data_IF_139684132349
#
_entry.id   IF_139684132349
#
_cell.length_a   1.000
_cell.length_b   1.000
_cell.length_c   1.000
_cell.angle_alpha   90.00
_cell.angle_beta   90.00
_cell.angle_gamma   90.00
#
_symmetry.space_group_name_H-M   'P 1'
#
loop_
_entity.id
_entity.type
_entity.pdbx_description
1 polymer ?
#
# COMPACT_ATOMS: atom_id res chain seq x y z
N UNK A 1 9.80 30.12 -34.01
CA UNK A 1 10.43 29.91 -33.19
C UNK A 1 10.35 28.44 -32.85
N UNK A 2 11.01 27.62 -33.35
CA UNK A 2 10.85 26.31 -33.18
C UNK A 2 11.92 25.94 -32.17
N UNK A 3 11.08 25.74 -30.69
CA UNK A 3 11.76 24.61 -29.76
C UNK A 3 12.01 23.76 -30.47
N UNK A 4 13.50 23.36 -30.50
CA UNK A 4 13.59 21.90 -31.25
C UNK A 4 13.53 20.84 -29.66
N UNK A 5 13.00 20.39 -29.47
CA UNK A 5 12.61 19.57 -28.35
C UNK A 5 14.56 18.31 -28.86
N UNK A 6 14.82 18.66 -27.88
CA UNK A 6 16.12 17.81 -27.91
C UNK A 6 15.69 16.59 -28.04
N UNK A 7 16.03 15.56 -28.87
CA UNK A 7 15.59 14.16 -28.58
C UNK A 7 16.13 13.99 -27.19
N UNK A 8 14.89 12.90 -26.73
CA UNK A 8 15.50 12.72 -25.57
C UNK A 8 16.77 11.37 -25.66
N UNK A 9 17.35 11.84 -24.95
CA UNK A 9 19.25 11.02 -25.00
C UNK A 9 18.82 9.39 -24.55
N UNK A 10 18.69 8.58 -25.71
CA UNK A 10 18.51 7.01 -25.13
C UNK A 10 20.06 6.89 -24.37
N UNK A 11 19.76 6.76 -22.99
CA UNK A 11 20.83 6.35 -22.30
C UNK A 11 20.36 4.61 -21.86
N UNK A 12 21.35 4.27 -22.29
CA UNK A 12 22.07 2.67 -22.13
C UNK A 12 23.14 2.37 -21.08
N UNK A 13 22.97 1.79 -20.54
CA UNK A 13 23.61 0.86 -19.49
C UNK A 13 24.13 -0.62 -19.77
N UNK A 14 25.50 -0.53 -19.65
CA UNK A 14 26.16 -2.20 -19.97
C UNK A 14 25.75 -2.81 -18.66
N UNK A 15 26.03 -4.16 -18.55
CA UNK A 15 25.62 -5.26 -17.68
C UNK A 15 26.27 -5.19 -16.50
N UNK A 16 27.87 -4.28 -16.81
CA UNK A 16 28.94 -4.14 -15.56
C UNK A 16 27.98 -2.46 -14.70
N UNK A 17 27.66 -1.36 -15.40
CA UNK A 17 27.27 -0.04 -14.98
C UNK A 17 25.98 -0.68 -14.39
N UNK A 18 24.94 -1.10 -14.73
CA UNK A 18 23.67 -2.00 -14.06
C UNK A 18 24.37 -2.83 -12.86
N UNK A 19 25.18 -3.29 -12.64
CA UNK A 19 25.56 -3.94 -11.68
C UNK A 19 26.52 -3.67 -10.52
N UNK A 20 26.80 -2.44 -11.20
CA UNK A 20 27.49 -1.27 -10.09
C UNK A 20 26.39 -0.71 -9.55
N UNK A 21 25.15 0.30 -10.27
CA UNK A 21 23.97 0.92 -9.54
C UNK A 21 23.19 0.10 -8.62
N UNK A 22 22.94 -1.30 -9.08
CA UNK A 22 22.31 -1.71 -8.26
C UNK A 22 23.29 -2.94 -7.17
N UNK A 23 24.49 -2.18 -6.83
CA UNK A 23 25.43 -3.11 -6.08
C UNK A 23 26.01 -4.38 -6.11
N UNK A 24 25.15 -5.18 -7.14
CA UNK A 24 25.62 -6.65 -7.40
C UNK A 24 26.70 -7.15 -8.39
N UNK A 25 26.54 -8.68 -8.07
CA UNK A 25 27.82 -8.61 -8.83
C UNK A 25 27.29 -8.84 -10.82
N UNK A 26 28.25 -8.24 -11.30
CA UNK A 26 28.03 -8.19 -12.86
C UNK A 26 27.39 -9.68 -13.58
N UNK A 27 28.16 -11.24 -13.16
CA UNK A 27 27.44 -12.17 -13.35
C UNK A 27 26.19 -12.68 -13.00
N UNK A 28 25.62 -11.94 -12.09
CA UNK A 28 24.36 -11.96 -11.27
C UNK A 28 23.17 -11.34 -12.82
N UNK A 29 23.63 -10.06 -12.94
CA UNK A 29 22.84 -9.60 -14.27
C UNK A 29 23.25 -10.06 -15.33
N UNK A 30 24.36 -10.62 -15.80
CA UNK A 30 24.46 -10.94 -17.13
C UNK A 30 23.66 -12.17 -16.88
N UNK A 31 23.34 -12.98 -16.22
CA UNK A 31 22.12 -14.21 -16.19
C UNK A 31 20.90 -13.73 -15.76
N UNK A 32 20.52 -12.73 -15.70
CA UNK A 32 18.79 -12.53 -15.37
C UNK A 32 19.11 -12.28 -16.83
N UNK A 33 19.75 -11.58 -17.61
CA UNK A 33 19.54 -10.68 -18.53
C UNK A 33 19.17 -11.91 -19.56
N UNK A 34 19.87 -12.96 -19.92
CA UNK A 34 20.07 -14.66 -20.07
C UNK A 34 18.80 -15.37 -19.89
N UNK A 35 17.92 -14.98 -18.68
CA UNK A 35 16.93 -15.78 -18.33
C UNK A 35 15.83 -15.20 -18.60
N UNK A 36 15.54 -13.86 -19.63
CA UNK A 36 14.51 -12.77 -19.06
C UNK A 36 13.94 -12.46 -18.07
N UNK A 37 14.60 -12.25 -16.94
CA UNK A 37 14.42 -11.79 -16.00
C UNK A 37 14.34 -10.23 -15.75
N UNK A 38 15.58 -10.00 -16.71
CA UNK A 38 15.76 -8.63 -16.80
C UNK A 38 15.71 -7.95 -18.44
N UNK A 39 14.58 -7.60 -18.66
CA UNK A 39 14.55 -6.70 -20.05
C UNK A 39 15.89 -5.99 -20.42
N UNK A 40 16.58 -6.51 -21.87
CA UNK A 40 17.39 -5.84 -22.45
C UNK A 40 17.62 -5.94 -24.19
N UNK A 41 18.63 -5.64 -24.16
CA UNK A 41 19.44 -5.44 -25.90
C UNK A 41 20.65 -6.41 -26.15
N UNK A 42 20.48 -7.32 -26.63
CA UNK A 42 22.04 -8.21 -26.92
C UNK A 42 22.71 -7.31 -27.94
N UNK A 43 23.60 -6.89 -28.17
CA UNK A 43 24.21 -6.45 -29.10
C UNK A 43 25.33 -6.64 -29.53
N UNK A 44 25.78 -8.17 -30.35
CA UNK A 44 26.92 -8.31 -30.01
C UNK A 44 27.15 -9.29 -29.11
N UNK A 45 28.07 -9.63 -28.08
CA UNK A 45 28.70 -9.99 -27.02
C UNK A 45 28.24 -9.54 -25.86
N UNK A 46 27.65 -7.96 -25.92
CA UNK A 46 27.49 -7.01 -24.75
C UNK A 46 26.23 -7.00 -24.61
N UNK A 47 25.44 -6.78 -23.47
CA UNK A 47 24.23 -6.70 -23.16
C UNK A 47 24.21 -5.33 -22.90
N UNK A 48 23.02 -4.42 -23.61
CA UNK A 48 22.28 -3.16 -23.19
C UNK A 48 20.93 -2.78 -22.38
N UNK A 49 20.92 -1.85 -21.23
CA UNK A 49 19.74 -2.15 -20.49
C UNK A 49 19.60 -0.26 -20.76
N UNK A 50 18.44 -0.71 -21.22
CA UNK A 50 18.37 1.25 -21.16
C UNK A 50 17.68 1.40 -20.26
N UNK A 51 17.68 2.70 -19.70
CA UNK A 51 16.87 3.40 -18.29
C UNK A 51 15.26 3.17 -18.00
N UNK A 52 14.85 3.13 -18.53
CA UNK A 52 13.24 2.71 -18.53
C UNK A 52 13.43 1.49 -18.59
N UNK A 53 14.09 -0.01 -19.32
CA UNK A 53 13.74 -0.94 -19.15
C UNK A 53 14.49 -1.34 -17.33
N UNK A 54 15.47 -0.97 -17.16
CA UNK A 54 16.06 -0.85 -15.15
C UNK A 54 15.07 -0.20 -14.32
N UNK A 55 14.44 1.02 -15.06
CA UNK A 55 13.41 1.33 -14.06
C UNK A 55 12.07 0.49 -14.07
N UNK A 56 11.84 -0.34 -14.97
CA UNK A 56 10.84 -1.37 -14.71
C UNK A 56 10.85 -2.11 -13.79
N UNK A 57 12.20 -2.59 -14.07
CA UNK A 57 13.13 -3.96 -13.29
C UNK A 57 12.87 -3.65 -12.17
N UNK A 58 13.03 -2.31 -11.69
CA UNK A 58 13.22 -2.25 -10.14
C UNK A 58 11.74 -1.58 -9.62
N UNK A 59 10.74 -1.43 -10.60
CA UNK A 59 9.38 -1.40 -10.14
C UNK A 59 8.65 -3.11 -10.03
N UNK A 60 9.21 -4.12 -10.80
CA UNK A 60 8.33 -5.36 -10.20
C UNK A 60 9.08 -5.81 -9.44
N UNK A 61 10.36 -5.57 -9.09
CA UNK A 61 11.08 -6.20 -7.55
C UNK A 61 11.20 -4.84 -6.11
N UNK A 62 10.19 -4.01 -6.76
CA UNK A 62 10.17 -2.85 -5.08
C UNK A 62 8.79 -3.83 -4.49
N UNK A 63 8.94 -3.38 -3.30
CA UNK A 63 7.92 -4.07 -2.02
C UNK A 63 7.28 -3.30 -1.88
N UNK A 64 6.79 -2.20 -2.51
CA UNK A 64 5.26 -0.97 -2.51
C UNK A 64 4.24 -2.20 -1.99
N UNK A 65 4.21 -2.81 -2.35
CA UNK A 65 3.06 -3.77 -1.96
C UNK A 65 3.22 -4.42 -1.03
N UNK A 66 4.39 -4.88 -0.11
CA UNK A 66 4.49 -5.47 0.76
C UNK A 66 4.22 -4.38 2.21
N UNK A 67 3.40 -5.13 3.55
CA UNK A 67 2.75 -5.18 4.31
C UNK A 67 4.18 -3.73 4.84
N UNK A 68 3.95 -2.75 4.92
CA UNK A 68 5.03 -1.41 5.96
C UNK A 68 5.38 -1.57 7.70
N UNK A 69 4.04 -2.07 7.82
CA UNK A 69 3.85 -2.15 9.25
C UNK A 69 3.12 -3.40 9.77
N UNK A 70 3.19 -3.86 10.55
CA UNK A 70 2.68 -4.65 11.68
C UNK A 70 0.57 -4.48 11.73
N UNK A 71 0.26 -3.00 11.44
CA UNK A 71 -0.63 -2.88 10.92
C UNK A 71 -1.12 -3.20 9.50
N UNK A 72 -0.42 -2.45 8.47
CA UNK A 72 -0.60 -3.09 7.39
C UNK A 72 -1.03 -4.43 6.63
N UNK A 73 0.21 -5.44 6.82
CA UNK A 73 -0.34 -6.87 7.94
C UNK A 73 -1.73 -7.44 7.86
N UNK A 74 -1.85 -6.68 9.06
CA UNK A 74 -3.15 -7.23 9.77
C UNK A 74 -4.54 -6.40 8.94
N UNK A 75 -4.29 -5.57 8.39
CA UNK A 75 -5.19 -5.46 7.80
C UNK A 75 -5.41 -6.08 6.09
N UNK A 76 -4.12 -6.19 5.66
CA UNK A 76 -4.63 -7.42 4.89
C UNK A 76 -4.84 -8.16 4.96
N UNK A 77 -4.81 -9.24 5.90
CA UNK A 77 -4.79 -10.63 6.50
C UNK A 77 -6.41 -10.77 6.78
N UNK A 78 -7.27 -9.29 6.78
CA UNK A 78 -8.51 -9.33 7.69
C UNK A 78 -9.38 -8.53 6.76
N UNK A 79 -8.83 -7.83 5.74
CA UNK A 79 -9.97 -7.75 4.56
C UNK A 79 -9.75 -8.04 2.96
N UNK A 80 -10.83 -8.55 2.61
CA UNK A 80 -10.72 -8.69 1.10
C UNK A 80 -11.87 -7.92 0.24
N UNK A 81 -11.11 -7.49 -0.79
CA UNK A 81 -12.13 -7.31 -1.91
C UNK A 81 -12.85 -5.86 -1.06
N UNK A 82 -12.26 -5.27 0.24
CA UNK A 82 -13.15 -4.37 0.97
C UNK A 82 -13.87 -4.26 1.94
N UNK A 83 -13.77 -5.56 2.20
CA UNK A 83 -14.84 -6.40 3.12
C UNK A 83 -14.15 -7.11 4.16
N UNK A 84 -14.22 -6.91 5.86
CA UNK A 84 -13.60 -7.52 6.81
C UNK A 84 -14.24 -8.93 6.74
N UNK A 85 -13.49 -10.02 6.56
CA UNK A 85 -13.69 -11.28 6.23
C UNK A 85 -14.33 -11.56 8.29
N UNK A 86 -13.86 -10.58 9.32
CA UNK A 86 -13.67 -11.44 10.48
C UNK A 86 -13.48 -10.24 11.81
N UNK A 87 -14.02 -10.00 12.45
CA UNK A 87 -13.19 -9.11 13.58
C UNK A 87 -12.07 -10.24 14.75
N UNK A 88 -11.43 -9.48 14.57
CA UNK A 88 -9.60 -10.09 15.37
C UNK A 88 -9.88 -10.77 16.47
N UNK A 89 -9.91 -11.27 17.47
CA UNK A 89 -9.54 -11.84 18.15
C UNK A 89 -8.78 -11.21 19.02
N UNK A 90 -7.51 -10.76 18.79
CA UNK A 90 -6.19 -10.33 19.58
C UNK A 90 -6.53 -8.88 19.48
N UNK A 91 -6.30 -8.42 20.47
CA UNK A 91 -6.95 -7.10 21.17
C UNK A 91 -5.83 -6.02 19.79
N UNK A 92 -4.91 -6.08 19.73
CA UNK A 92 -3.77 -5.46 18.88
C UNK A 92 -4.20 -5.63 17.25
N UNK A 93 -4.61 -6.84 17.04
CA UNK A 93 -5.10 -6.61 15.28
C UNK A 93 -6.59 -6.07 15.37
N UNK A 94 -7.24 -5.69 15.82
CA UNK A 94 -8.49 -5.83 16.45
C UNK A 94 -8.54 -3.99 16.39
N UNK A 95 -7.21 -3.65 17.04
CA UNK A 95 -6.99 -2.09 17.25
C UNK A 95 -7.52 -1.73 16.12
N UNK A 96 -6.30 -2.41 15.35
CA UNK A 96 -5.47 -1.80 13.66
C UNK A 96 -6.90 -1.52 12.78
N UNK A 97 -7.58 -2.62 12.90
CA UNK A 97 -8.81 -2.81 12.05
C UNK A 97 -10.10 -1.74 12.02
N UNK A 98 -9.69 -1.68 13.55
CA UNK A 98 -11.17 -0.61 13.79
C UNK A 98 -10.58 0.77 13.64
N UNK A 99 -9.48 1.06 14.10
CA UNK A 99 -8.56 2.36 13.31
C UNK A 99 -9.03 2.74 11.87
N UNK A 100 -8.37 1.26 10.97
CA UNK A 100 -8.72 1.58 9.33
C UNK A 100 -10.40 2.07 8.98
N UNK A 101 -11.04 1.66 9.71
CA UNK A 101 -12.41 1.79 9.47
C UNK A 101 -13.22 2.99 9.78
N UNK A 102 -12.70 3.80 11.05
CA UNK A 102 -12.70 5.15 11.53
C UNK A 102 -12.14 6.24 10.76
N UNK A 103 -10.97 5.66 10.25
CA UNK A 103 -9.88 6.63 9.47
C UNK A 103 -10.73 6.96 8.00
N UNK A 104 -12.23 6.15 7.72
CA UNK A 104 -12.88 6.35 6.32
C UNK A 104 -14.31 7.55 6.98
N UNK A 105 -14.06 7.45 8.07
CA UNK A 105 -14.96 8.61 8.58
C UNK A 105 -14.69 9.82 8.25
N UNK A 106 -15.27 11.30 8.38
CA UNK A 106 -15.19 12.31 8.32
C UNK A 106 -14.74 12.89 10.01
N UNK A 107 -13.54 12.97 10.01
CA UNK A 107 -13.32 13.89 11.44
C UNK A 107 -14.30 15.31 11.73
N UNK A 108 -14.50 15.73 12.82
CA UNK A 108 -15.30 16.87 13.27
C UNK A 108 -17.07 16.50 12.69
N UNK A 109 -17.50 15.56 11.58
CA UNK A 109 -19.06 15.03 11.78
C UNK A 109 -19.74 14.90 12.81
N UNK A 110 -20.61 14.91 12.84
CA UNK A 110 -21.53 13.78 13.91
C UNK A 110 -22.56 13.25 13.26
N UNK A 111 -22.34 11.96 13.64
CA UNK A 111 -23.21 11.09 12.94
C UNK A 111 -24.43 10.53 13.56
N UNK A 112 -25.48 9.85 12.91
CA UNK A 112 -26.68 8.89 13.87
C UNK A 112 -26.25 7.76 14.09
N UNK A 113 -26.96 6.98 14.79
CA UNK A 113 -26.68 5.66 14.92
C UNK A 113 -26.92 4.82 13.55
N UNK A 114 -27.79 5.55 13.14
CA UNK A 114 -28.38 4.55 11.77
C UNK A 114 -27.34 4.84 10.74
N UNK A 115 -26.31 6.49 10.59
CA UNK A 115 -25.73 6.47 9.63
C UNK A 115 -24.06 5.26 10.18
N UNK A 116 -24.14 5.41 11.19
CA UNK A 116 -22.77 4.28 11.89
C UNK A 116 -23.31 2.92 11.70
N UNK A 117 -24.14 2.41 11.55
CA UNK A 117 -25.13 1.17 11.35
C UNK A 117 -24.87 1.07 9.64
N UNK A 118 -25.39 1.60 8.78
CA UNK A 118 -24.86 1.67 7.41
C UNK A 118 -24.07 1.83 6.99
N UNK A 119 -23.07 2.10 7.76
CA UNK A 119 -21.33 2.77 7.19
C UNK A 119 -20.81 1.06 7.70
N UNK A 120 -20.90 0.48 8.97
CA UNK A 120 -19.93 -0.75 9.29
C UNK A 120 -20.59 -1.87 8.25
N UNK A 121 -22.03 -1.46 8.07
CA UNK A 121 -22.35 -2.86 7.39
C UNK A 121 -21.90 -3.09 5.77
N UNK A 122 -21.61 -2.05 5.50
CA UNK A 122 -20.71 -2.36 4.06
C UNK A 122 -19.65 -3.00 4.29
N UNK A 123 -19.22 -2.92 5.41
CA UNK A 123 -17.86 -3.84 6.01
C UNK A 123 -17.86 -5.23 6.20
N UNK A 124 -18.93 -5.38 7.67
CA UNK A 124 -18.86 -6.49 7.82
C UNK A 124 -21.00 -6.46 8.72
N UNK A 125 -21.30 -7.62 8.48
CA UNK A 125 -22.29 -7.73 9.42
C UNK A 125 -22.66 -7.55 10.73
N UNK A 126 -21.64 -7.92 11.44
CA UNK A 126 -22.12 -7.33 12.81
C UNK A 126 -21.65 -6.15 13.00
N UNK A 127 -22.55 -5.19 12.77
CA UNK A 127 -22.20 -3.43 12.89
C UNK A 127 -22.28 -3.00 14.41
N UNK A 128 -22.74 -4.11 15.56
CA UNK A 128 -23.07 -4.30 16.93
C UNK A 128 -22.04 -4.07 17.28
N UNK A 129 -21.47 -5.19 17.21
CA UNK A 129 -20.02 -5.46 18.15
C UNK A 129 -19.08 -4.04 17.56
N UNK A 130 -18.99 -4.05 16.04
CA UNK A 130 -17.88 -3.28 15.68
C UNK A 130 -18.11 -1.48 16.45
N UNK A 131 -19.59 -1.31 16.15
CA UNK A 131 -19.80 0.09 16.91
C UNK A 131 -19.59 0.09 18.52
N UNK A 132 -19.87 -0.74 18.98
CA UNK A 132 -19.22 -0.95 20.55
C UNK A 132 -17.71 -1.15 20.53
N UNK A 133 -17.30 -1.66 19.86
CA UNK A 133 -15.52 -1.62 19.68
C UNK A 133 -14.95 -0.53 19.63
N UNK A 134 -15.74 0.71 18.56
CA UNK A 134 -15.64 2.23 18.86
C UNK A 134 -15.18 2.81 19.71
N UNK A 135 -16.55 2.38 20.44
CA UNK A 135 -16.47 3.24 21.89
C UNK A 135 -15.90 2.56 22.78
N UNK A 136 -15.27 1.66 23.02
CA UNK A 136 -14.71 0.58 23.83
C UNK A 136 -13.20 1.33 23.63
N UNK A 137 -12.67 1.17 22.72
CA UNK A 137 -12.00 1.55 22.62
C UNK A 137 -11.11 3.38 22.66
N UNK A 138 -12.14 3.89 22.21
CA UNK A 138 -11.71 5.45 22.63
C UNK A 138 -11.63 6.40 21.12
N UNK A 139 -12.29 5.30 20.15
CA UNK A 139 -12.20 5.65 18.36
C UNK A 139 -12.89 6.72 18.09
N UNK A 140 -14.59 6.47 18.65
CA UNK A 140 -15.21 7.48 19.02
C UNK A 140 -15.95 8.09 20.04
N UNK A 141 -16.77 9.01 19.96
CA UNK A 141 -17.67 9.48 21.47
C UNK A 141 -19.19 9.09 21.04
N UNK A 142 -19.51 8.80 22.12
CA UNK A 142 -21.14 8.51 22.24
C UNK A 142 -21.93 9.86 22.95
N UNK A 143 -23.12 10.32 22.60
CA UNK A 143 -23.34 11.40 23.31
C UNK A 143 -25.08 11.49 22.75
N UNK A 144 -25.99 11.13 23.87
CA UNK A 144 -27.34 11.03 22.39
C UNK A 144 -27.99 10.61 21.88
N UNK A 145 -27.24 9.22 21.35
CA UNK A 145 -27.63 8.73 20.67
C UNK A 145 -26.76 9.06 18.96
N UNK A 146 -26.22 10.28 19.01
CA UNK A 146 -24.89 10.86 17.94
C UNK A 146 -23.63 10.79 18.06
N UNK A 147 -22.82 9.94 17.42
CA UNK A 147 -21.11 9.57 17.30
C UNK A 147 -20.54 10.56 16.72
N UNK A 148 -19.37 11.18 16.97
CA UNK A 148 -18.48 11.36 16.83
C UNK A 148 -16.82 10.92 16.90
N UNK A 149 -16.10 11.10 15.85
CA UNK A 149 -14.45 10.39 16.06
C UNK A 149 -14.11 11.19 16.79
N UNK A 150 -13.25 10.89 17.22
CA UNK A 150 -12.07 11.19 18.13
C UNK A 150 -10.77 11.36 17.66
N UNK A 151 -10.37 12.64 17.71
CA UNK A 151 -8.95 13.05 16.98
C UNK A 151 -7.65 12.29 17.23
N UNK A 152 -7.42 11.62 18.50
CA UNK A 152 -6.54 10.54 18.38
C UNK A 152 -6.60 9.01 17.79
N UNK A 153 -8.23 9.28 16.78
CA UNK A 153 -8.42 8.35 16.21
C UNK A 153 -7.47 8.33 14.78
N UNK A 154 -7.17 9.07 14.08
CA UNK A 154 -6.90 9.24 12.40
C UNK A 154 -5.52 8.71 12.34
N UNK A 155 -4.79 7.99 12.16
CA UNK A 155 -3.35 7.94 11.67
C UNK A 155 -2.99 9.12 11.40
N UNK A 156 -1.25 8.85 11.79
CA UNK A 156 -0.60 10.45 11.53
C UNK A 156 -0.21 9.78 10.14
N UNK A 157 -0.21 11.13 8.97
CA UNK A 157 -0.03 10.70 8.12
C UNK A 157 1.20 11.17 7.59
#
# INVERSE_FOLDING_TARGET
>A
MEQGQSPSQLKFFTSSEVADILKMNPQVIARKLQAGEMEGYKIGKDWRVSESQLLAFLERHSNKNAPKTPADKTLKDFFEHGKLKSIPTARGKRIHVLKHLVSKLEYNRVYTEKEINEFVMRFHEDFCTIRREFIMNKLMVRNGGKYKVVAQSKPLA
#
